data_IF_760950481018
#
_entry.id   IF_760950481018
#
_cell.length_a   1.000
_cell.length_b   1.000
_cell.length_c   1.000
_cell.angle_alpha   90.00
_cell.angle_beta   90.00
_cell.angle_gamma   90.00
#
_symmetry.space_group_name_H-M   'P 1'
#
loop_
_entity.id
_entity.type
_entity.pdbx_description
1 polymer ?
#
# COMPACT_ATOMS: atom_id res chain seq x y z
N UNK A 1 53.81 14.34 8.40
CA UNK A 1 52.98 14.26 7.69
C UNK A 1 52.25 12.45 7.88
N UNK A 2 52.62 11.58 8.21
CA UNK A 2 52.38 10.40 9.37
C UNK A 2 50.94 10.54 10.06
N UNK A 3 51.39 11.38 10.82
CA UNK A 3 50.10 12.00 11.85
C UNK A 3 48.87 12.65 11.53
N UNK A 4 49.14 13.35 10.80
CA UNK A 4 48.15 14.45 9.70
C UNK A 4 47.65 13.26 8.98
N UNK A 5 47.93 11.77 8.38
CA UNK A 5 47.34 11.11 7.70
C UNK A 5 46.24 10.13 8.51
N UNK A 6 46.78 9.49 9.65
CA UNK A 6 46.35 8.96 10.83
C UNK A 6 45.13 9.95 11.48
N UNK A 7 44.80 11.35 11.35
CA UNK A 7 43.86 12.00 12.24
C UNK A 7 43.19 12.76 10.76
N UNK A 8 43.63 12.60 9.68
CA UNK A 8 42.71 12.49 8.37
C UNK A 8 41.71 11.40 8.38
N UNK A 9 42.66 10.10 8.52
CA UNK A 9 41.95 8.49 8.74
C UNK A 9 40.87 8.48 9.38
N UNK A 10 40.93 9.09 11.06
CA UNK A 10 40.38 8.83 12.22
C UNK A 10 39.05 9.68 11.80
N UNK A 11 39.34 11.22 11.58
CA UNK A 11 38.04 11.71 11.04
C UNK A 11 37.20 11.69 10.02
N UNK A 12 37.57 10.96 8.85
CA UNK A 12 37.00 10.25 7.99
C UNK A 12 36.42 8.64 8.36
N UNK A 13 36.79 7.79 9.20
CA UNK A 13 36.14 7.15 9.73
C UNK A 13 35.10 7.40 10.66
N UNK A 14 35.29 8.58 11.46
CA UNK A 14 34.47 9.40 12.57
C UNK A 14 33.29 9.57 12.18
N UNK A 15 33.55 10.62 10.77
CA UNK A 15 32.63 10.63 9.66
C UNK A 15 31.46 9.15 9.28
N UNK A 16 31.99 8.14 9.31
CA UNK A 16 31.27 7.36 9.02
C UNK A 16 30.72 6.24 9.65
N UNK A 17 30.23 6.90 11.15
CA UNK A 17 29.10 6.15 11.84
C UNK A 17 27.91 6.07 11.26
N UNK A 18 27.60 5.69 10.51
CA UNK A 18 26.01 5.38 9.85
C UNK A 18 25.30 5.46 11.21
N UNK A 19 24.35 6.28 11.21
CA UNK A 19 23.69 5.53 12.86
C UNK A 19 22.65 4.51 12.09
N UNK A 20 22.63 3.16 12.38
CA UNK A 20 21.24 2.85 12.30
C UNK A 20 20.64 2.42 13.49
N UNK A 21 19.52 2.24 13.77
CA UNK A 21 18.63 1.72 14.45
C UNK A 21 18.11 0.23 14.73
N UNK A 22 18.53 -0.77 15.62
CA UNK A 22 18.16 -1.97 15.26
C UNK A 22 16.50 -1.88 16.56
N UNK A 23 15.32 -2.47 16.13
CA UNK A 23 13.95 -3.33 16.94
C UNK A 23 14.65 -4.46 16.34
N UNK A 24 14.99 -5.11 17.64
CA UNK A 24 15.50 -6.67 18.39
C UNK A 24 14.45 -7.18 19.42
N UNK A 25 13.59 -6.19 19.78
CA UNK A 25 12.63 -7.02 20.98
C UNK A 25 11.06 -6.32 20.59
N UNK A 26 9.90 -6.87 20.94
CA UNK A 26 8.68 -5.62 20.39
C UNK A 26 8.42 -4.80 20.88
N UNK A 27 8.31 -3.84 20.55
CA UNK A 27 8.08 -2.09 21.11
C UNK A 27 7.08 -1.96 20.68
N UNK A 28 6.09 -0.98 21.33
CA UNK A 28 5.62 -0.15 21.45
C UNK A 28 5.41 1.25 21.98
N UNK A 29 5.65 1.70 20.74
CA UNK A 29 5.77 3.64 20.98
C UNK A 29 4.46 4.31 21.14
N UNK A 30 4.10 5.31 21.85
CA UNK A 30 2.50 6.02 22.26
C UNK A 30 3.01 7.21 21.87
N UNK A 31 1.93 8.37 21.34
CA UNK A 31 2.08 9.54 20.81
C UNK A 31 3.22 10.48 20.90
N UNK A 32 3.86 11.29 21.03
CA UNK A 32 4.39 11.98 20.46
C UNK A 32 6.23 11.10 20.21
N UNK A 33 6.64 10.29 19.19
CA UNK A 33 7.85 9.83 18.87
C UNK A 33 8.81 10.21 18.19
N UNK A 34 9.87 10.45 19.06
CA UNK A 34 11.38 10.64 18.47
C UNK A 34 12.13 9.76 17.57
N UNK A 35 12.24 9.95 16.54
CA UNK A 35 12.75 9.13 15.35
C UNK A 35 13.61 9.71 14.88
N UNK A 36 15.07 8.94 15.30
CA UNK A 36 16.56 9.27 14.96
C UNK A 36 17.02 9.68 13.46
N UNK A 37 17.75 10.01 12.78
CA UNK A 37 18.46 10.08 11.39
C UNK A 37 19.21 8.49 11.79
N UNK A 38 18.65 7.62 10.48
CA UNK A 38 19.29 6.55 10.23
C UNK A 38 18.32 5.63 9.34
N UNK A 39 18.56 4.13 9.01
CA UNK A 39 18.46 2.93 8.56
C UNK A 39 17.91 2.52 9.89
N UNK A 40 16.44 1.79 9.67
CA UNK A 40 15.88 1.60 10.52
C UNK A 40 15.63 -0.63 10.35
N UNK A 41 15.82 -1.40 11.10
CA UNK A 41 15.56 -2.86 10.92
C UNK A 41 14.91 -3.31 12.07
N UNK A 42 13.89 -3.75 11.32
CA UNK A 42 13.58 -4.32 12.80
C UNK A 42 13.43 -5.93 12.56
N UNK A 43 14.06 -6.34 13.27
CA UNK A 43 14.34 -8.36 13.74
C UNK A 43 13.49 -9.02 13.15
N UNK A 44 13.52 -10.36 12.60
CA UNK A 44 13.07 -11.21 12.26
C UNK A 44 11.70 -11.69 13.73
N UNK A 45 10.65 -12.10 13.28
CA UNK A 45 9.72 -12.03 13.95
C UNK A 45 9.05 -10.79 15.14
N UNK A 46 9.80 -9.96 15.00
CA UNK A 46 9.43 -8.69 15.86
C UNK A 46 8.72 -7.75 15.71
N UNK A 47 8.15 -7.24 16.41
CA UNK A 47 6.81 -5.99 16.18
C UNK A 47 7.31 -5.17 16.35
N UNK A 48 7.65 -3.68 15.88
CA UNK A 48 7.44 -2.60 16.20
C UNK A 48 6.04 -1.75 15.89
N UNK A 49 5.51 -1.55 17.06
CA UNK A 49 4.20 -0.15 16.63
C UNK A 49 4.19 0.75 17.25
N UNK A 50 3.69 1.55 16.59
CA UNK A 50 4.19 3.43 16.66
C UNK A 50 2.44 3.76 16.32
N UNK A 51 1.66 4.36 17.79
CA UNK A 51 0.09 4.00 17.85
C UNK A 51 -0.30 5.44 18.22
N UNK A 52 -1.36 6.00 17.94
CA UNK A 52 -2.14 7.25 18.21
C UNK A 52 -1.01 8.39 18.35
N UNK A 53 -0.59 8.62 17.15
CA UNK A 53 0.52 9.55 16.15
C UNK A 53 -0.38 10.71 15.36
N UNK A 54 0.45 11.45 15.21
CA UNK A 54 -0.08 12.39 13.73
C UNK A 54 0.83 12.54 13.14
N UNK A 55 2.44 11.75 13.20
CA UNK A 55 3.51 12.08 11.99
C UNK A 55 4.90 10.84 12.65
N UNK A 56 4.90 10.31 11.71
CA UNK A 56 6.08 9.64 12.04
C UNK A 56 7.11 9.63 10.62
N UNK A 57 8.01 10.39 10.52
CA UNK A 57 9.39 10.73 9.19
C UNK A 57 10.54 9.46 9.60
N UNK A 58 11.20 8.31 8.86
CA UNK A 58 12.03 7.55 8.98
C UNK A 58 12.61 8.05 7.56
N UNK A 59 13.79 8.99 8.21
CA UNK A 59 14.94 9.16 7.05
C UNK A 59 15.90 8.20 7.39
N UNK A 60 15.90 7.92 5.80
CA UNK A 60 16.77 6.74 5.36
C UNK A 60 16.22 5.37 5.07
N UNK A 61 16.81 4.84 5.38
CA UNK A 61 16.17 2.85 4.80
C UNK A 61 15.29 2.28 5.88
N UNK A 62 14.44 1.42 5.70
CA UNK A 62 13.46 0.62 6.43
C UNK A 62 13.51 -0.90 5.88
N UNK A 63 14.76 -1.96 6.67
CA UNK A 63 14.04 -3.24 6.63
C UNK A 63 13.43 -3.51 7.93
N UNK A 64 11.90 -4.89 7.21
CA UNK A 64 11.41 -5.55 7.86
C UNK A 64 11.68 -7.03 7.57
N UNK A 65 12.18 -7.44 8.69
CA UNK A 65 12.63 -8.79 8.58
C UNK A 65 11.33 -9.68 8.28
N UNK A 66 11.58 -11.13 7.93
CA UNK A 66 10.51 -12.06 7.37
C UNK A 66 9.85 -12.42 9.32
N UNK A 67 8.76 -12.32 8.95
CA UNK A 67 7.61 -12.45 10.07
C UNK A 67 7.60 -11.47 10.97
N UNK A 68 8.19 -10.41 11.06
CA UNK A 68 8.63 -9.24 11.63
C UNK A 68 6.98 -8.60 10.99
N UNK A 69 6.89 -6.93 12.07
CA UNK A 69 5.57 -6.78 11.16
C UNK A 69 5.92 -4.90 12.28
N UNK A 70 5.79 -3.79 11.57
CA UNK A 70 6.23 -2.10 11.45
C UNK A 70 4.50 -2.03 11.42
N UNK A 71 4.07 -1.47 12.81
CA UNK A 71 2.63 -0.47 12.73
C UNK A 71 2.89 0.70 12.58
N UNK A 72 1.91 1.26 12.17
CA UNK A 72 1.82 3.10 12.30
C UNK A 72 0.29 3.43 12.52
N UNK A 73 -0.12 3.33 13.14
CA UNK A 73 -2.16 3.94 13.41
C UNK A 73 -2.30 4.83 14.01
N UNK A 74 -3.19 5.16 13.68
CA UNK A 74 -4.39 6.44 14.73
C UNK A 74 -5.85 5.70 14.88
N UNK A 75 -6.44 5.99 16.36
CA UNK A 75 -7.71 5.85 16.44
C UNK A 75 -8.04 6.92 16.81
N UNK A 76 -7.39 8.21 16.80
CA UNK A 76 -7.92 9.68 17.08
C UNK A 76 -8.64 10.05 15.50
N UNK A 77 -10.27 10.05 15.32
CA UNK A 77 -10.73 10.83 14.32
C UNK A 77 -10.29 12.34 13.88
N UNK A 78 -10.02 13.35 15.19
CA UNK A 78 -9.76 14.30 14.81
C UNK A 78 -8.19 14.56 14.26
N UNK A 79 -7.53 13.56 14.00
CA UNK A 79 -5.97 13.93 13.98
C UNK A 79 -5.48 13.18 12.46
N UNK A 80 -5.05 14.15 11.36
CA UNK A 80 -4.77 13.10 10.40
C UNK A 80 -2.95 12.21 10.76
N UNK A 81 -3.64 11.12 10.18
CA UNK A 81 -1.63 10.27 10.57
C UNK A 81 -1.04 10.76 8.94
N UNK A 82 0.62 11.41 9.01
CA UNK A 82 1.37 11.41 8.35
C UNK A 82 2.08 10.45 8.29
N UNK A 83 2.48 9.08 7.25
CA UNK A 83 3.85 8.26 7.69
C UNK A 83 4.68 9.03 6.05
N UNK A 84 5.89 9.14 6.40
CA UNK A 84 6.65 9.22 5.46
C UNK A 84 8.24 8.57 5.86
N UNK A 85 8.17 7.68 4.97
CA UNK A 85 9.71 7.23 4.11
C UNK A 85 10.67 7.79 3.55
N UNK A 86 11.58 9.27 3.57
CA UNK A 86 11.74 10.01 2.75
C UNK A 86 13.40 9.70 2.54
N UNK A 87 13.90 10.21 1.58
CA UNK A 87 14.88 10.75 1.19
C UNK A 87 15.60 11.49 2.03
N UNK A 88 17.21 10.70 2.43
CA UNK A 88 18.16 11.51 2.99
C UNK A 88 18.71 12.80 2.18
N UNK A 89 18.33 13.95 2.12
CA UNK A 89 18.66 14.98 1.41
C UNK A 89 20.54 14.94 1.55
N UNK A 90 21.58 14.51 2.54
CA UNK A 90 22.85 15.05 2.34
C UNK A 90 22.91 13.57 1.92
N UNK A 91 22.74 12.36 2.18
CA UNK A 91 23.50 11.51 1.53
C UNK A 91 22.91 10.75 0.33
N UNK A 92 22.52 11.79 -0.44
CA UNK A 92 20.93 11.19 -1.74
C UNK A 92 20.63 9.85 -1.98
N UNK A 93 19.96 10.27 -3.33
CA UNK A 93 19.29 8.90 -3.95
C UNK A 93 19.69 7.38 -4.17
N UNK A 94 21.05 7.43 -3.51
CA UNK A 94 21.59 5.60 -3.32
C UNK A 94 21.25 4.69 -2.46
N UNK A 95 20.84 5.31 -1.39
CA UNK A 95 21.16 4.33 -0.35
C UNK A 95 19.96 4.50 0.15
N UNK A 96 19.11 4.46 0.12
CA UNK A 96 17.73 5.21 0.85
C UNK A 96 17.01 3.40 0.23
N UNK A 97 17.25 2.80 0.74
CA UNK A 97 16.01 0.99 0.57
C UNK A 97 15.29 1.11 1.53
N UNK A 98 13.80 0.49 0.97
CA UNK A 98 12.51 0.15 1.54
C UNK A 98 12.49 -1.32 1.10
N UNK A 99 12.99 -2.33 1.97
CA UNK A 99 12.59 -3.81 2.13
C UNK A 99 11.86 -4.48 2.89
N UNK A 100 10.83 -4.98 2.47
CA UNK A 100 9.82 -5.38 3.66
C UNK A 100 9.56 -6.77 3.04
N UNK A 101 9.83 -7.56 4.22
CA UNK A 101 9.60 -9.31 4.29
C UNK A 101 8.82 -9.86 5.13
N UNK A 102 7.99 -8.89 5.80
CA UNK A 102 7.47 -9.52 6.98
C UNK A 102 5.91 -8.59 6.74
N UNK A 103 5.57 -7.50 7.76
CA UNK A 103 4.18 -6.25 7.52
C UNK A 103 4.66 -5.59 7.77
N UNK A 104 3.85 -4.43 6.67
CA UNK A 104 4.08 -3.01 7.12
C UNK A 104 2.18 -2.56 7.20
N UNK A 105 1.96 -2.14 7.90
CA UNK A 105 0.51 -1.57 8.18
C UNK A 105 0.40 -0.33 8.71
N UNK A 106 0.02 0.68 7.72
CA UNK A 106 -0.35 1.96 7.81
C UNK A 106 -1.91 2.15 8.03
N UNK A 107 -1.97 2.77 9.23
CA UNK A 107 -3.55 2.59 9.54
C UNK A 107 -4.25 4.39 9.86
N UNK A 108 -4.58 5.06 9.04
CA UNK A 108 -5.42 6.10 9.30
C UNK A 108 -6.69 6.49 9.38
N UNK A 109 -7.36 5.16 8.76
CA UNK A 109 -8.62 4.54 8.62
C UNK A 109 -9.96 5.58 9.35
N UNK A 110 -9.76 5.53 10.57
CA UNK A 110 -10.35 5.86 11.73
C UNK A 110 -10.74 7.66 11.92
N UNK A 111 -9.49 7.98 10.91
CA UNK A 111 -9.21 9.61 11.12
C UNK A 111 -10.24 10.75 10.04
N UNK A 112 -11.11 11.43 10.61
CA UNK A 112 -11.65 12.30 9.66
C UNK A 112 -10.82 13.41 8.63
N UNK A 113 -9.72 13.79 8.84
CA UNK A 113 -8.88 14.59 8.33
C UNK A 113 -7.84 13.69 7.36
N UNK A 114 -7.26 14.16 6.45
CA UNK A 114 -6.68 13.55 5.63
C UNK A 114 -5.47 12.84 6.26
N UNK A 115 -4.73 11.74 5.88
CA UNK A 115 -3.88 11.05 6.07
C UNK A 115 -2.98 10.73 4.76
N UNK A 116 -1.73 10.65 4.83
CA UNK A 116 -0.80 10.91 3.89
C UNK A 116 0.30 9.94 4.47
N UNK A 117 0.74 8.61 3.62
CA UNK A 117 1.26 8.14 3.59
C UNK A 117 2.70 7.94 2.21
N UNK A 118 3.54 8.18 2.46
CA UNK A 118 4.36 8.36 1.13
C UNK A 118 5.99 7.50 1.71
N UNK A 119 6.01 6.76 1.08
CA UNK A 119 7.80 5.68 0.20
C UNK A 119 8.21 6.64 -0.41
N UNK A 120 9.59 7.29 -0.20
CA UNK A 120 10.27 7.52 -1.01
C UNK A 120 11.57 6.94 -0.70
N UNK A 121 12.66 6.94 -1.82
CA UNK A 121 13.91 5.92 -1.52
C UNK A 121 14.36 5.81 -2.73
N UNK A 122 15.97 5.28 -3.38
CA UNK A 122 16.12 4.27 -3.84
C UNK A 122 15.05 3.62 -4.86
N UNK A 123 14.62 2.45 -4.28
CA UNK A 123 14.30 1.37 -4.43
C UNK A 123 13.19 0.69 -3.36
N UNK A 124 12.54 0.44 -3.50
CA UNK A 124 11.09 -0.23 -2.90
C UNK A 124 11.25 -2.02 -3.26
N UNK A 125 11.63 -2.94 -2.30
CA UNK A 125 11.30 -4.25 -2.70
C UNK A 125 10.48 -4.97 -1.30
N UNK A 126 8.79 -5.15 -1.94
CA UNK A 126 8.00 -6.22 -1.24
C UNK A 126 8.17 -8.18 -1.55
N UNK A 127 8.58 -8.48 -0.48
CA UNK A 127 7.90 -9.88 -0.72
C UNK A 127 6.99 -10.82 0.75
N UNK A 128 6.84 -9.72 1.43
CA UNK A 128 5.58 -9.46 2.77
C UNK A 128 4.18 -9.19 2.19
N UNK A 129 3.77 -8.22 3.14
CA UNK A 129 2.12 -7.71 2.93
C UNK A 129 2.64 -5.96 3.45
N UNK A 130 2.09 -5.35 2.99
CA UNK A 130 1.65 -3.87 3.34
C UNK A 130 0.66 -3.41 2.69
N UNK A 131 0.10 -2.41 4.06
CA UNK A 131 -1.53 -1.95 3.97
C UNK A 131 -1.40 -0.81 4.45
N UNK A 132 -1.88 0.13 3.07
CA UNK A 132 -2.21 1.67 3.68
C UNK A 132 -3.62 1.57 3.80
N UNK A 133 -4.06 2.05 5.28
CA UNK A 133 -5.39 2.15 5.58
C UNK A 133 -5.80 3.56 5.58
N UNK A 134 -6.38 4.40 4.93
CA UNK A 134 -7.17 6.09 5.10
C UNK A 134 -8.81 5.86 5.05
N UNK A 135 -9.72 7.27 5.58
CA UNK A 135 -10.56 7.23 5.84
C UNK A 135 -11.69 7.15 4.61
N UNK A 136 -11.00 7.99 3.39
CA UNK A 136 -11.76 8.29 2.20
C UNK A 136 -12.83 9.34 2.73
N UNK A 137 -13.38 10.29 3.39
CA UNK A 137 -13.76 11.21 3.96
C UNK A 137 -13.37 11.86 4.00
N UNK A 138 -12.29 12.26 3.56
CA UNK A 138 -12.18 13.47 3.72
C UNK A 138 -11.97 14.57 2.13
N UNK A 139 -12.33 15.76 2.19
CA UNK A 139 -13.03 16.58 1.18
C UNK A 139 -11.34 17.02 0.24
N UNK A 140 -10.34 17.17 1.18
CA UNK A 140 -8.97 17.12 0.34
C UNK A 140 -8.35 16.31 -0.35
N UNK A 141 -8.61 14.61 -0.11
CA UNK A 141 -7.91 13.85 -0.41
C UNK A 141 -6.97 13.39 0.44
N UNK A 142 -6.77 11.93 0.77
CA UNK A 142 -5.55 11.61 1.29
C UNK A 142 -4.79 11.22 0.45
N UNK A 143 -3.24 10.70 0.94
CA UNK A 143 -2.27 10.37 0.04
C UNK A 143 -1.59 8.80 0.29
N UNK A 144 -1.91 7.91 -0.89
CA UNK A 144 -1.32 6.50 -0.20
C UNK A 144 -0.08 6.56 -1.73
N UNK A 145 1.26 6.60 -1.38
CA UNK A 145 2.08 6.74 -2.19
C UNK A 145 3.57 5.67 -1.95
N UNK A 146 3.68 4.76 -3.47
CA UNK A 146 5.23 4.44 -3.20
C UNK A 146 5.67 4.89 -4.73
N UNK A 147 6.45 5.80 -4.28
CA UNK A 147 7.38 6.78 -5.79
C UNK A 147 8.96 6.80 -5.70
N UNK A 148 9.50 5.21 -5.01
CA UNK A 148 11.07 5.12 -5.22
C UNK A 148 11.25 5.12 -7.00
N UNK A 149 12.17 4.95 -7.34
CA UNK A 149 12.50 5.10 -8.76
C UNK A 149 12.54 3.52 -9.35
N UNK A 150 12.58 2.11 -8.32
CA UNK A 150 12.85 1.00 -8.50
C UNK A 150 11.92 -0.26 -7.35
N UNK A 151 10.66 -0.07 -8.40
CA UNK A 151 9.79 -1.00 -7.26
C UNK A 151 9.51 -2.96 -7.66
N UNK A 152 10.15 -3.67 -6.99
CA UNK A 152 9.72 -5.18 -7.29
C UNK A 152 8.79 -5.69 -5.88
N UNK A 153 7.55 -5.81 -6.61
CA UNK A 153 6.75 -6.32 -6.02
C UNK A 153 6.59 -8.36 -6.38
N UNK A 154 7.02 -8.84 -5.06
CA UNK A 154 5.98 -10.54 -4.92
C UNK A 154 4.88 -10.74 -4.19
N UNK A 155 5.24 -9.97 -3.65
CA UNK A 155 3.91 -10.34 -1.94
C UNK A 155 2.70 -9.30 -2.32
N UNK A 156 2.00 -8.98 -1.12
CA UNK A 156 0.98 -8.00 -0.99
C UNK A 156 0.92 -6.67 -1.23
N UNK A 157 0.51 -6.03 -1.38
CA UNK A 157 0.53 -4.28 -1.47
C UNK A 157 -1.28 -4.32 -1.24
N UNK A 158 -1.50 -3.70 -0.15
CA UNK A 158 -3.38 -3.19 -0.25
C UNK A 158 -3.25 -1.52 -0.06
N UNK A 159 -4.11 -0.97 -1.40
CA UNK A 159 -4.45 0.23 -0.84
C UNK A 159 -6.18 0.26 -0.10
N UNK A 160 -6.42 0.79 0.96
CA UNK A 160 -7.56 0.51 1.23
C UNK A 160 -8.13 2.61 1.63
N UNK A 161 -9.30 2.42 1.22
CA UNK A 161 -10.28 3.46 1.39
C UNK A 161 -11.40 2.75 2.51
N UNK A 162 -11.79 3.65 3.54
CA UNK A 162 -12.82 2.58 4.25
C UNK A 162 -14.38 3.21 3.81
N UNK A 163 -14.79 4.23 3.10
CA UNK A 163 -15.37 4.96 2.25
C UNK A 163 -15.32 5.33 0.92
N UNK A 164 -15.70 5.29 -0.02
CA UNK A 164 -15.12 5.51 -1.75
C UNK A 164 -14.55 7.19 -1.55
N UNK A 165 -13.86 7.52 -1.51
CA UNK A 165 -13.39 8.96 -1.58
C UNK A 165 -12.18 9.05 -2.49
N UNK A 166 -11.54 10.41 -2.39
CA UNK A 166 -10.48 11.04 -3.64
C UNK A 166 -9.44 10.77 -3.08
N UNK A 167 -8.62 9.62 -1.78
CA UNK A 167 -7.63 9.38 -2.00
C UNK A 167 -6.68 9.48 -3.22
N UNK A 168 -5.34 10.21 -3.45
CA UNK A 168 -4.50 10.08 -4.44
C UNK A 168 -3.39 8.58 -4.24
N UNK A 169 -3.73 7.87 -5.13
CA UNK A 169 -2.74 6.68 -5.01
C UNK A 169 -1.54 6.87 -6.06
N UNK A 170 -0.36 6.85 -5.46
CA UNK A 170 0.88 6.71 -6.21
C UNK A 170 1.56 5.27 -7.04
N UNK A 171 1.58 4.66 -7.48
CA UNK A 171 2.89 3.51 -7.69
C UNK A 171 3.80 3.84 -8.73
N UNK A 172 5.00 3.97 -8.26
CA UNK A 172 5.96 4.63 -9.34
C UNK A 172 5.86 5.86 -9.53
N UNK A 173 7.28 6.47 -9.71
CA UNK A 173 7.04 7.59 -10.43
C UNK A 173 7.13 7.52 -11.94
N UNK A 174 6.97 8.88 -12.51
CA UNK A 174 6.40 9.13 -14.09
C UNK A 174 7.72 8.68 -15.10
N UNK A 175 6.64 7.92 -15.67
CA UNK A 175 7.85 7.38 -16.63
C UNK A 175 8.48 6.13 -15.78
N UNK A 176 8.71 5.65 -14.75
CA UNK A 176 9.19 4.62 -14.17
C UNK A 176 8.53 3.61 -14.51
N UNK A 177 9.41 1.60 -14.20
CA UNK A 177 8.64 0.85 -14.18
C UNK A 177 8.53 0.19 -12.84
N UNK A 178 6.78 -0.45 -12.59
CA UNK A 178 7.14 -1.16 -11.64
C UNK A 178 7.17 -2.93 -11.56
N UNK A 179 7.78 -3.43 -11.25
CA UNK A 179 7.76 -5.10 -11.44
C UNK A 179 6.73 -5.42 -10.43
N UNK A 180 5.81 -5.86 -10.87
CA UNK A 180 4.50 -6.73 -9.91
C UNK A 180 4.50 -7.63 -10.46
N UNK A 181 5.35 -9.04 -9.16
CA UNK A 181 5.12 -10.65 -9.32
C UNK A 181 3.86 -10.89 -8.45
N UNK A 182 3.83 -10.13 -7.78
CA UNK A 182 2.76 -10.51 -6.29
C UNK A 182 0.93 -9.94 -6.64
N UNK A 183 0.47 -9.23 -5.78
CA UNK A 183 -1.00 -9.16 -6.02
C UNK A 183 -0.52 -7.46 -5.39
N UNK A 184 -1.55 -6.44 -6.13
CA UNK A 184 -2.09 -5.19 -5.82
C UNK A 184 -3.25 -4.89 -5.07
N UNK A 185 -3.74 -4.24 -4.42
CA UNK A 185 -5.41 -4.77 -3.95
C UNK A 185 -5.53 -3.21 -3.86
N UNK A 186 -6.51 -2.88 -4.52
CA UNK A 186 -7.77 -1.44 -4.48
C UNK A 186 -8.82 -1.68 -3.70
N UNK A 187 -9.06 -1.06 -2.45
CA UNK A 187 -10.14 -1.34 -1.94
C UNK A 187 -11.00 0.29 -1.59
N UNK A 188 -12.24 0.45 -2.22
CA UNK A 188 -12.54 1.84 -2.24
C UNK A 188 -12.27 2.75 -2.58
N UNK A 189 -11.28 2.38 -4.02
CA UNK A 189 -9.89 2.84 -4.00
C UNK A 189 -10.07 3.60 -5.49
N UNK A 190 -9.57 4.36 -6.34
CA UNK A 190 -9.18 5.24 -7.32
C UNK A 190 -7.83 5.20 -7.70
N UNK A 191 -7.64 4.61 -8.25
CA UNK A 191 -5.85 4.57 -8.96
C UNK A 191 -5.53 4.68 -10.35
N UNK A 192 -4.95 6.15 -10.88
CA UNK A 192 -4.68 6.15 -12.62
C UNK A 192 -3.28 5.96 -12.25
N UNK A 193 -3.31 4.99 -13.32
CA UNK A 193 -1.81 4.64 -13.95
C UNK A 193 -1.00 5.59 -14.18
N UNK A 194 0.08 6.26 -13.45
CA UNK A 194 1.10 6.90 -13.76
C UNK A 194 2.48 5.65 -14.67
N UNK A 195 3.01 5.14 -13.61
CA UNK A 195 4.04 4.34 -14.15
C UNK A 195 3.71 3.27 -14.97
N UNK A 196 5.03 1.80 -15.65
CA UNK A 196 4.60 1.10 -16.40
C UNK A 196 4.50 0.18 -15.30
N UNK A 197 3.16 -0.68 -15.47
CA UNK A 197 2.96 -1.96 -14.99
C UNK A 197 3.99 -3.40 -15.47
N UNK A 198 4.42 -3.58 -15.17
CA UNK A 198 4.97 -4.94 -15.62
C UNK A 198 5.07 -6.17 -14.69
N UNK A 199 5.69 -7.48 -15.28
CA UNK A 199 5.73 -8.57 -14.59
C UNK A 199 4.36 -9.72 -15.00
N UNK A 200 4.30 -10.56 -13.67
CA UNK A 200 3.09 -11.78 -14.16
C UNK A 200 1.77 -11.55 -12.96
N UNK A 201 2.32 -10.80 -12.34
CA UNK A 201 1.05 -10.21 -10.57
C UNK A 201 -0.18 -10.39 -11.14
N UNK A 202 -0.95 -9.57 -10.01
CA UNK A 202 -2.35 -9.13 -10.39
C UNK A 202 -2.64 -8.16 -9.49
N UNK A 203 -3.59 -6.99 -10.16
CA UNK A 203 -4.49 -6.10 -9.63
C UNK A 203 -5.50 -6.14 -9.30
N UNK A 204 -5.93 -6.18 -7.83
CA UNK A 204 -7.51 -6.27 -7.75
C UNK A 204 -8.14 -5.26 -7.22
N UNK A 205 -9.73 -5.08 -7.63
CA UNK A 205 -10.52 -4.43 -7.60
C UNK A 205 -11.03 -4.71 -6.91
N UNK A 206 -11.49 -4.37 -5.65
CA UNK A 206 -12.11 -4.69 -4.47
C UNK A 206 -13.44 -3.45 -4.38
N UNK A 207 -14.79 -3.91 -4.09
CA UNK A 207 -15.96 -3.01 -3.87
C UNK A 207 -15.94 -1.88 -4.81
N UNK A 208 -16.19 -0.75 -4.53
CA UNK A 208 -16.30 0.47 -5.21
C UNK A 208 -14.98 1.32 -5.95
N UNK A 209 -14.36 -0.05 -6.55
CA UNK A 209 -12.71 0.87 -7.11
C UNK A 209 -12.51 1.23 -8.08
N UNK A 210 -11.34 1.34 -8.67
CA UNK A 210 -11.56 2.14 -10.14
C UNK A 210 -10.09 1.85 -10.09
N UNK A 211 -9.51 1.47 -11.64
CA UNK A 211 -8.40 1.86 -12.06
C UNK A 211 -8.40 2.43 -13.47
N UNK A 212 -7.63 3.34 -13.39
CA UNK A 212 -7.21 4.22 -15.04
C UNK A 212 -6.50 3.24 -15.24
N UNK A 213 -6.02 2.55 -16.92
CA UNK A 213 -5.29 2.06 -17.41
C UNK A 213 -4.94 2.24 -18.56
N UNK A 214 -3.74 2.53 -18.73
CA UNK A 214 -2.55 2.89 -20.22
C UNK A 214 -2.86 1.28 -20.75
N UNK A 215 -3.49 1.42 -22.20
CA UNK A 215 -2.88 0.29 -22.73
C UNK A 215 -2.14 0.99 -24.10
N UNK A 216 -1.33 -0.19 -24.26
CA UNK A 216 -0.09 -0.02 -24.97
C UNK A 216 1.24 -0.54 -25.01
N UNK A 217 2.34 -0.47 -26.22
CA UNK A 217 3.43 -1.09 -26.00
C UNK A 217 4.18 -1.48 -25.06
N UNK A 218 4.13 -0.42 -23.75
CA UNK A 218 5.14 -0.71 -22.75
C UNK A 218 4.48 0.20 -20.95
N UNK A 219 3.25 0.17 -21.44
CA UNK A 219 2.45 0.50 -20.50
C UNK A 219 2.20 -0.14 -19.21
N UNK A 220 1.33 -1.57 -19.48
CA UNK A 220 0.91 -2.68 -18.84
C UNK A 220 1.40 -3.93 -19.65
N UNK A 221 1.79 -4.56 -18.78
CA UNK A 221 2.23 -6.25 -19.54
C UNK A 221 1.07 -6.91 -19.72
N UNK A 222 0.93 -7.45 -20.68
CA UNK A 222 -0.13 -8.29 -21.00
C UNK A 222 -0.29 -9.70 -19.97
N UNK A 223 0.81 -9.77 -19.36
CA UNK A 223 1.11 -10.76 -18.72
C UNK A 223 0.45 -10.70 -16.87
N UNK A 224 0.22 -9.12 -17.02
CA UNK A 224 -0.48 -8.67 -15.65
C UNK A 224 -1.69 -8.83 -15.43
N UNK A 225 -2.61 -9.29 -14.58
CA UNK A 225 -4.02 -9.29 -14.79
C UNK A 225 -4.65 -8.31 -13.56
N UNK A 226 -5.88 -7.72 -14.43
CA UNK A 226 -6.80 -7.31 -13.61
C UNK A 226 -8.05 -7.82 -13.21
N UNK A 227 -8.31 -8.24 -11.94
CA UNK A 227 -9.50 -8.95 -11.48
C UNK A 227 -10.39 -8.02 -10.82
N UNK A 228 -11.98 -7.97 -11.55
CA UNK A 228 -12.67 -7.05 -10.96
C UNK A 228 -13.38 -7.77 -10.04
N UNK A 229 -13.78 -7.65 -8.87
CA UNK A 229 -14.73 -8.27 -7.96
C UNK A 229 -16.34 -6.91 -8.55
N UNK A 230 -17.23 -7.49 -8.33
CA UNK A 230 -18.64 -6.40 -8.17
C UNK A 230 -18.60 -5.50 -8.08
N UNK A 231 -19.11 -4.31 -8.72
CA UNK A 231 -19.09 -2.88 -9.03
C UNK A 231 -17.74 -2.14 -9.53
N UNK A 232 -17.03 -2.81 -9.16
CA UNK A 232 -15.59 -2.30 -9.66
C UNK A 232 -15.68 -1.42 -11.56
N UNK A 233 -14.67 -0.67 -11.31
CA UNK A 233 -14.20 0.41 -12.98
C UNK A 233 -13.10 -0.08 -13.06
N UNK A 234 -12.70 -0.12 -14.97
CA UNK A 234 -12.00 0.15 -15.32
C UNK A 234 -11.72 1.27 -16.09
N UNK A 235 -10.96 1.90 -15.93
CA UNK A 235 -10.83 3.47 -16.94
C UNK A 235 -9.75 3.09 -18.11
N UNK A 236 -9.94 3.12 -19.25
CA UNK A 236 -8.76 3.16 -20.15
C UNK A 236 -9.21 4.81 -20.89
N UNK A 237 -8.03 6.01 -20.68
CA UNK A 237 -8.22 7.27 -20.52
C UNK A 237 -8.07 7.45 -21.42
N UNK A 238 -7.03 6.36 -22.46
CA UNK A 238 -6.51 7.11 -24.13
C UNK A 238 -6.67 5.74 -25.08
N UNK A 239 -6.97 6.04 -26.18
CA UNK A 239 -7.68 4.99 -26.77
C UNK A 239 -6.01 4.22 -28.05
N UNK A 240 -5.06 3.46 -27.68
CA UNK A 240 -4.39 2.70 -28.14
C UNK A 240 -4.18 1.47 -28.55
N UNK A 241 -3.47 1.28 -29.19
CA UNK A 241 -3.49 -0.79 -30.17
C UNK A 241 -2.25 -1.25 -28.81
N UNK A 242 -3.30 -2.21 -28.46
CA UNK A 242 -2.73 -2.83 -27.39
C UNK A 242 -3.88 -4.56 -26.81
N UNK A 243 -3.56 -4.74 -25.39
CA UNK A 243 -4.22 -5.89 -25.05
C UNK A 243 -3.78 -5.66 -23.76
N UNK A 244 -5.05 -5.92 -22.77
CA UNK A 244 -4.81 -5.90 -20.97
C UNK A 244 -5.89 -7.35 -20.92
N UNK A 245 -5.39 -8.10 -20.03
CA UNK A 245 -5.85 -9.30 -19.37
C UNK A 245 -6.94 -8.88 -18.22
N UNK A 246 -8.16 -9.38 -18.41
CA UNK A 246 -8.91 -8.92 -17.39
C UNK A 246 -9.84 -10.14 -16.74
N UNK A 247 -9.85 -10.53 -15.67
CA UNK A 247 -10.93 -11.32 -15.08
C UNK A 247 -11.92 -10.71 -14.16
N UNK A 248 -12.72 -11.35 -14.13
CA UNK A 248 -13.96 -11.64 -12.89
C UNK A 248 -15.08 -9.59 -14.00
N UNK A 249 -14.55 -10.26 -15.50
CA UNK A 249 -15.86 -8.92 -15.96
C UNK A 249 -17.29 -9.05 -15.56
N UNK A 250 -17.94 -9.05 -15.68
CA UNK A 250 -19.51 -8.89 -15.53
C UNK A 250 -20.02 -8.44 -13.89
N UNK A 251 -20.98 -8.81 -13.31
CA UNK A 251 -21.64 -8.80 -12.26
C UNK A 251 -21.41 -7.25 -11.31
N UNK A 252 -22.03 -6.07 -12.87
CA UNK A 252 -22.06 -4.70 -12.60
C UNK A 252 -21.12 -3.99 -12.90
N UNK A 253 -20.07 -5.13 -13.06
CA UNK A 253 -18.54 -4.28 -13.44
C UNK A 253 -18.68 -3.25 -14.71
N UNK A 254 -18.49 -2.60 -14.83
CA UNK A 254 -18.04 -1.52 -16.05
C UNK A 254 -16.78 -1.26 -16.65
N UNK A 255 -16.13 -0.95 -18.23
CA UNK A 255 -14.94 -0.68 -18.70
C UNK A 255 -15.65 0.58 -19.34
N UNK A 256 -15.12 1.42 -19.04
CA UNK A 256 -14.67 2.64 -19.72
C UNK A 256 -13.81 2.85 -20.81
N UNK A 257 -14.13 3.74 -21.83
CA UNK A 257 -12.84 3.88 -23.04
C UNK A 257 -13.14 5.22 -23.41
N UNK A 258 -12.20 6.12 -23.25
CA UNK A 258 -12.31 7.22 -24.37
C UNK A 258 -11.57 6.80 -25.36
N UNK A 259 -12.89 7.09 -26.02
CA UNK A 259 -13.14 6.93 -27.75
C UNK A 259 -14.18 7.67 -28.29
N UNK A 260 -13.82 8.53 -29.32
CA UNK A 260 -14.84 10.04 -29.97
C UNK A 260 -16.06 8.74 -30.26
N UNK A 261 -16.92 9.58 -30.23
CA UNK A 261 -18.45 8.77 -30.15
C UNK A 261 -18.88 8.28 -31.61
N UNK A 262 -19.37 7.01 -31.60
CA UNK A 262 -19.96 6.08 -32.80
C UNK A 262 -18.93 5.94 -33.81
N UNK A 263 -17.74 5.94 -33.27
CA UNK A 263 -16.55 5.79 -34.45
C UNK A 263 -15.62 4.46 -33.97
N UNK A 264 -16.29 3.80 -33.96
CA UNK A 264 -15.95 2.05 -33.45
C UNK A 264 -16.62 0.98 -33.63
N UNK A 265 -16.05 0.11 -33.58
CA UNK A 265 -16.80 -1.61 -34.07
C UNK A 265 -16.02 -2.60 -32.48
N UNK A 266 -16.58 -3.51 -32.79
CA UNK A 266 -16.56 -4.05 -31.31
C UNK A 266 -17.07 -5.77 -31.93
N UNK A 267 -16.08 -6.90 -31.78
CA UNK A 267 -16.23 -7.96 -31.96
C UNK A 267 -15.77 -8.64 -30.80
N UNK A 268 -16.33 -10.13 -30.04
CA UNK A 268 -16.13 -11.43 -29.08
C UNK A 268 -15.80 -12.53 -29.72
N UNK A 269 -14.42 -12.87 -29.53
CA UNK A 269 -14.30 -13.93 -30.36
C UNK A 269 -14.41 -15.38 -29.00
N UNK A 270 -15.25 -16.17 -29.07
CA UNK A 270 -15.41 -17.11 -28.07
C UNK A 270 -14.17 -18.14 -28.24
N UNK A 271 -13.85 -18.66 -29.19
CA UNK A 271 -12.54 -19.11 -29.43
C UNK A 271 -11.03 -18.54 -28.41
N UNK A 272 -11.00 -17.40 -28.55
CA UNK A 272 -9.79 -16.43 -27.40
C UNK A 272 -9.75 -15.99 -26.36
N UNK A 273 -11.68 -15.54 -26.44
CA UNK A 273 -12.30 -14.98 -25.19
C UNK A 273 -11.91 -13.85 -24.91
N UNK A 274 -11.38 -13.25 -26.45
CA UNK A 274 -10.88 -11.65 -26.35
C UNK A 274 -12.56 -10.74 -26.94
N UNK A 275 -12.42 -9.66 -26.54
CA UNK A 275 -13.39 -8.49 -26.36
C UNK A 275 -12.31 -7.41 -26.92
N UNK A 276 -12.62 -7.60 -28.62
CA UNK A 276 -11.77 -6.58 -29.36
C UNK A 276 -12.60 -5.03 -29.66
N UNK A 277 -12.10 -4.14 -29.16
CA UNK A 277 -12.60 -2.77 -29.95
C UNK A 277 -12.29 -1.99 -30.90
N UNK A 278 -12.01 -1.92 -31.43
CA UNK A 278 -11.54 -1.03 -33.00
C UNK A 278 -12.33 0.24 -32.84
N UNK A 279 -11.28 1.53 -33.26
CA UNK A 279 -11.35 2.48 -34.25
C UNK A 279 -11.57 2.30 -35.46
N UNK A 280 -12.72 2.98 -35.84
CA UNK A 280 -13.08 3.10 -37.25
C UNK A 280 -12.27 4.20 -38.18
N UNK A 281 -11.79 5.14 -37.78
CA UNK A 281 -10.87 5.64 -38.46
C UNK A 281 -9.74 5.71 -38.56
N UNK A 282 -9.16 4.90 -37.78
CA UNK A 282 -7.65 4.89 -37.56
C UNK A 282 -7.74 3.36 -37.09
N UNK A 283 -6.46 2.60 -37.78
CA UNK A 283 -6.02 0.89 -37.49
C UNK A 283 -5.78 0.51 -35.94
N UNK A 284 -6.16 1.37 -34.72
CA UNK A 284 -6.25 1.45 -33.30
C UNK A 284 -7.08 0.07 -32.88
N UNK A 285 -7.00 -0.56 -32.20
CA UNK A 285 -7.41 -1.44 -31.39
C UNK A 285 -7.17 -2.07 -29.99
N UNK A 286 -7.94 -1.59 -29.03
CA UNK A 286 -7.79 -2.43 -28.17
C UNK A 286 -8.57 -3.65 -27.64
N UNK A 287 -7.69 -4.71 -27.56
CA UNK A 287 -7.88 -5.93 -26.72
C UNK A 287 -8.19 -6.37 -25.10
N UNK A 288 -9.76 -6.81 -25.01
CA UNK A 288 -9.77 -7.08 -23.93
C UNK A 288 -10.03 -8.47 -23.68
N UNK A 289 -8.82 -8.69 -23.02
CA UNK A 289 -8.83 -10.55 -22.98
C UNK A 289 -9.78 -11.43 -21.35
N UNK A 290 -10.55 -10.54 -21.74
CA UNK A 290 -11.78 -11.67 -20.81
C UNK A 290 -11.59 -13.09 -20.34
N UNK A 291 -11.52 -13.91 -21.34
CA UNK A 291 -12.01 -15.65 -20.99
C UNK A 291 -12.87 -15.59 -21.90
N UNK A 292 -13.02 -17.22 -22.01
CA UNK A 292 -13.76 -17.53 -22.98
C UNK A 292 -15.51 -18.19 -22.11
N UNK A 293 -16.59 -18.10 -22.95
CA UNK A 293 -18.03 -18.69 -22.04
C UNK A 293 -18.74 -17.54 -21.94
N UNK A 294 -18.29 -16.28 -22.66
CA UNK A 294 -19.08 -15.12 -22.90
C UNK A 294 -20.40 -14.86 -23.96
N UNK A 295 -21.66 -14.73 -23.25
CA UNK A 295 -22.61 -14.76 -24.52
C UNK A 295 -22.51 -13.09 -25.25
N UNK A 296 -22.28 -13.08 -26.47
CA UNK A 296 -21.43 -11.68 -27.08
C UNK A 296 -23.32 -10.80 -27.14
N UNK A 297 -24.32 -11.22 -26.79
CA UNK A 297 -25.75 -10.91 -26.80
C UNK A 297 -25.72 -9.98 -25.22
N UNK A 298 -24.92 -10.58 -24.66
CA UNK A 298 -25.37 -9.72 -22.91
C UNK A 298 -24.00 -8.62 -23.00
N UNK A 299 -23.53 -8.48 -23.94
CA UNK A 299 -22.19 -7.17 -24.15
C UNK A 299 -23.40 -6.19 -23.97
N UNK A 300 -23.42 -4.91 -23.09
CA UNK A 300 -23.94 -3.33 -23.73
C UNK A 300 -23.12 -2.63 -24.00
N UNK A 301 -22.92 -1.52 -24.79
CA UNK A 301 -22.13 -0.48 -25.24
C UNK A 301 -22.62 0.33 -25.42
N UNK A 302 -22.65 1.19 -24.48
CA UNK A 302 -23.45 2.50 -23.96
C UNK A 302 -22.44 3.73 -25.08
N UNK A 303 -22.40 4.56 -25.50
CA UNK A 303 -21.86 5.41 -26.58
C UNK A 303 -21.77 7.11 -25.61
N UNK A 304 -21.26 7.38 -25.38
CA UNK A 304 -21.82 8.92 -24.74
C UNK A 304 -20.46 10.02 -24.90
N UNK A 305 -21.06 11.51 -24.88
CA UNK A 305 -19.95 12.25 -24.73
C UNK A 305 -18.18 12.51 -24.30
N UNK A 306 -18.67 11.16 -22.92
CA UNK A 306 -17.48 10.79 -22.44
C UNK A 306 -16.46 9.56 -22.74
N UNK A 307 -17.56 9.33 -23.77
CA UNK A 307 -16.29 7.93 -24.29
C UNK A 307 -17.50 6.69 -24.76
N UNK A 308 -17.06 5.52 -24.71
CA UNK A 308 -17.31 4.00 -24.23
C UNK A 308 -17.72 4.10 -22.76
N UNK A 309 -19.23 2.78 -23.16
CA UNK A 309 -18.79 1.68 -21.31
C UNK A 309 -19.15 0.69 -22.24
N UNK A 310 -18.48 0.01 -21.14
CA UNK A 310 -18.64 -1.55 -21.95
C UNK A 310 -19.21 -1.95 -20.30
N UNK A 311 -20.50 -3.19 -20.15
CA UNK A 311 -21.15 -3.58 -19.70
C UNK A 311 -21.44 -5.07 -19.72
N UNK A 312 -21.42 -5.89 -19.00
CA UNK A 312 -21.75 -7.21 -19.29
C UNK A 312 -23.34 -7.77 -17.98
N UNK A 313 -23.88 -8.10 -18.94
CA UNK A 313 -25.61 -8.69 -17.59
C UNK A 313 -25.56 -9.89 -16.93
N UNK A 314 -24.48 -10.48 -17.52
CA UNK A 314 -24.09 -11.83 -16.42
C UNK A 314 -23.27 -11.64 -15.29
N UNK A 315 -23.28 -13.22 -14.89
CA UNK A 315 -22.07 -13.12 -13.65
C UNK A 315 -20.73 -13.36 -14.79
N UNK A 316 -19.47 -13.21 -14.53
CA UNK A 316 -18.44 -13.58 -15.20
C UNK A 316 -18.24 -15.24 -15.14
N UNK A 317 -17.66 -15.93 -16.43
CA UNK A 317 -18.10 -17.62 -16.42
C UNK A 317 -16.81 -17.84 -16.11
N UNK A 318 -15.97 -17.11 -16.21
CA UNK A 318 -14.34 -17.97 -15.81
C UNK A 318 -14.34 -17.71 -14.20
N UNK A 319 -13.32 -18.73 -13.63
CA UNK A 319 -12.98 -18.89 -12.54
C UNK A 319 -11.85 -17.66 -12.28
N UNK A 320 -11.80 -17.66 -10.86
CA UNK A 320 -10.94 -16.38 -10.32
C UNK A 320 -9.34 -16.82 -10.79
N UNK A 321 -8.54 -16.23 -11.43
CA UNK A 321 -7.29 -16.72 -11.41
C UNK A 321 -6.57 -17.05 -10.38
N UNK A 322 -5.69 -17.77 -10.44
CA UNK A 322 -4.94 -18.20 -9.35
C UNK A 322 -3.88 -16.81 -8.55
N UNK A 323 -3.36 -16.17 -9.28
CA UNK A 323 -2.11 -14.86 -9.21
C UNK A 323 -3.51 -14.34 -8.30
N UNK A 324 -4.24 -13.98 -8.51
CA UNK A 324 -5.30 -13.13 -7.33
C UNK A 324 -6.20 -13.66 -6.57
N UNK A 325 -6.04 -14.72 -6.46
CA UNK A 325 -6.88 -16.06 -5.50
C UNK A 325 -6.69 -15.59 -3.93
N UNK A 326 -5.57 -15.21 -3.40
CA UNK A 326 -4.99 -14.74 -2.28
C UNK A 326 -5.81 -13.72 -1.08
N UNK A 327 -6.81 -13.59 -1.93
CA UNK A 327 -7.74 -12.57 -1.40
C UNK A 327 -6.65 -11.08 -0.87
N UNK A 328 -7.67 -9.74 -0.51
CA UNK A 328 -7.14 -8.42 -0.52
C UNK A 328 -6.90 -8.55 0.90
N UNK A 329 -7.23 -9.31 2.06
CA UNK A 329 -7.00 -9.32 3.24
C UNK A 329 -8.21 -7.90 3.92
N UNK A 330 -7.58 -7.68 4.62
CA UNK A 330 -8.43 -6.78 6.00
C UNK A 330 -7.84 -5.93 6.49
N UNK A 331 -7.53 -4.65 6.93
CA UNK A 331 -6.90 -3.89 7.30
C UNK A 331 -5.64 -4.37 8.46
N UNK A 332 -5.03 -4.43 8.99
CA UNK A 332 -4.17 -5.37 10.25
C UNK A 332 -4.69 -4.33 11.41
N UNK A 333 -4.12 -5.18 12.89
CA UNK A 333 -5.33 -4.14 14.10
C UNK A 333 -3.70 -4.48 13.85
N UNK A 334 -3.13 -3.00 14.76
CA UNK A 334 -1.89 -2.53 15.54
C UNK A 334 -1.93 -3.62 17.09
N UNK A 335 -0.71 -4.44 17.58
CA UNK A 335 -0.67 -4.42 18.84
C UNK A 335 -0.47 -3.32 19.91
N UNK A 336 -1.40 -3.56 20.26
CA UNK A 336 -1.16 -2.22 21.55
C UNK A 336 -2.11 -0.72 21.55
N UNK A 337 -3.09 -1.15 20.60
CA UNK A 337 -3.81 -0.15 19.66
C UNK A 337 -5.40 0.18 20.79
N UNK A 338 -5.69 -0.93 21.90
CA UNK A 338 -6.04 -0.94 22.67
C UNK A 338 -6.21 -1.02 24.38
N UNK A 339 -6.73 -0.21 25.30
CA UNK A 339 -6.24 -0.48 26.44
C UNK A 339 -6.30 -2.05 26.76
N UNK A 340 -5.01 -2.11 27.81
CA UNK A 340 -4.25 -3.34 27.95
C UNK A 340 -4.88 -3.39 29.86
N UNK A 341 -4.74 -4.78 30.38
CA UNK A 341 -4.89 -4.89 31.56
C UNK A 341 -4.29 -6.00 31.92
N UNK A 342 -2.86 -6.27 32.39
CA UNK A 342 -2.38 -7.37 32.92
C UNK A 342 -1.46 -7.86 34.03
N UNK A 343 -1.09 -8.49 34.86
CA UNK A 343 -0.32 -8.38 36.11
C UNK A 343 0.98 -8.97 35.93
N UNK A 344 1.43 -8.20 36.34
CA UNK A 344 3.52 -8.86 36.71
C UNK A 344 4.07 -8.56 37.91
N UNK A 345 5.11 -9.53 37.67
CA UNK A 345 5.83 -9.85 39.22
C UNK A 345 7.13 -8.61 38.90
N UNK A 346 7.36 -8.45 39.81
CA UNK A 346 8.44 -7.32 40.12
C UNK A 346 8.98 -7.60 41.56
N UNK A 347 10.41 -8.65 41.25
CA UNK A 347 11.11 -8.90 42.20
C UNK A 347 12.41 -7.93 42.46
N UNK A 348 12.16 -7.61 43.87
CA UNK A 348 13.34 -6.43 44.31
C UNK A 348 14.34 -7.21 45.28
N UNK A 349 15.62 -7.13 44.99
CA UNK A 349 16.65 -7.26 45.89
C UNK A 349 17.12 -6.43 46.93
N UNK A 350 16.95 -5.92 48.24
CA UNK A 350 17.34 -5.03 48.85
C UNK A 350 19.16 -5.43 48.83
N UNK A 351 19.91 -3.82 49.95
CA UNK A 351 21.34 -4.60 49.77
C UNK A 351 21.61 -5.49 50.99
N UNK A 352 20.64 -5.96 51.59
CA UNK A 352 20.98 -7.20 52.40
C UNK A 352 21.11 -9.03 51.16
N UNK A 353 20.89 -8.81 50.20
CA UNK A 353 20.82 -9.39 49.28
C UNK A 353 18.97 -10.59 49.27
N UNK A 354 18.10 -9.95 50.08
CA UNK A 354 16.77 -9.87 50.59
C UNK A 354 16.04 -9.83 49.35
N UNK A 355 15.33 -11.04 48.57
CA UNK A 355 14.36 -10.61 47.85
C UNK A 355 12.98 -10.63 47.94
N UNK A 356 12.01 -9.35 47.96
CA UNK A 356 10.87 -9.04 48.11
C UNK A 356 10.13 -9.60 47.09
N UNK A 357 8.50 -10.05 46.74
CA UNK A 357 8.37 -10.57 45.08
C UNK A 357 6.83 -9.96 45.79
N UNK A 358 6.83 -8.92 44.71
CA UNK A 358 5.31 -8.41 44.90
C UNK A 358 4.61 -8.56 42.94
N UNK A 359 3.18 -8.81 43.10
CA UNK A 359 2.58 -9.09 41.83
C UNK A 359 1.59 -7.43 42.08
N UNK A 360 1.68 -7.54 40.95
CA UNK A 360 0.96 -5.94 40.11
C UNK A 360 0.28 -6.04 39.52
N UNK A 361 -1.00 -5.18 39.01
CA UNK A 361 -1.38 -5.12 38.56
C UNK A 361 -1.27 -4.02 37.37
N UNK A 362 -1.06 -4.24 36.12
CA UNK A 362 -0.91 -3.19 35.27
C UNK A 362 -1.81 -2.73 34.28
N UNK A 363 -2.63 -1.58 34.37
CA UNK A 363 -3.44 -0.77 33.72
C UNK A 363 -3.15 0.26 32.46
N UNK A 364 -2.92 -0.01 31.33
CA UNK A 364 -2.90 1.29 30.03
C UNK A 364 -4.15 1.69 30.21
N UNK A 365 -4.43 2.85 29.82
CA UNK A 365 -5.53 3.21 29.56
C UNK A 365 -5.12 5.06 28.55
N UNK A 366 -6.31 4.80 28.27
CA UNK A 366 -6.26 6.42 26.86
C UNK A 366 -7.46 7.17 27.97
N UNK A 367 -7.22 8.43 26.76
CA UNK A 367 -8.23 9.72 27.10
C UNK A 367 -7.70 10.36 26.18
N UNK A 368 -9.07 10.92 25.32
CA UNK A 368 -9.32 11.76 24.31
C UNK A 368 -9.37 13.53 24.76
N UNK A 369 -8.08 14.35 24.83
CA UNK A 369 -7.91 15.57 25.33
C UNK A 369 -8.15 16.24 24.09
N UNK A 370 -9.27 16.99 23.95
CA UNK A 370 -9.40 17.91 22.50
C UNK A 370 -9.16 17.22 21.42
N UNK A 371 -7.93 17.56 20.60
CA UNK A 371 -7.77 16.59 19.48
C UNK A 371 -6.72 15.41 19.50
N UNK A 372 -6.17 15.17 20.72
CA UNK A 372 -4.70 14.37 20.56
C UNK A 372 -5.35 13.12 21.69
N UNK A 373 -4.75 12.12 21.68
CA UNK A 373 -5.14 11.09 22.63
C UNK A 373 -3.80 11.06 23.56
N UNK A 374 -4.45 10.69 24.74
CA UNK A 374 -3.09 10.41 26.09
C UNK A 374 -3.04 9.31 26.63
N UNK A 375 -2.28 8.71 26.64
CA UNK A 375 -2.15 7.65 27.37
C UNK A 375 -1.26 7.36 28.57
N UNK A 376 -2.28 6.91 29.34
CA UNK A 376 -1.57 6.74 31.05
C UNK A 376 -1.49 5.26 31.29
N UNK A 377 -0.52 4.93 32.31
CA UNK A 377 0.11 3.54 32.92
C UNK A 377 -0.07 3.92 34.42
N UNK A 378 -0.59 2.91 34.43
CA UNK A 378 -1.44 2.98 36.24
C UNK A 378 -0.37 1.38 36.77
N UNK A 379 -0.17 1.24 38.02
CA UNK A 379 0.08 -0.38 38.26
C UNK A 379 -0.38 0.09 39.67
N UNK A 380 -0.94 -1.13 40.70
CA UNK A 380 -1.56 -1.47 41.61
C UNK A 380 -1.30 -2.93 42.41
N UNK A 381 -0.34 -2.75 43.58
CA UNK A 381 0.12 -3.97 44.05
C UNK A 381 -1.16 -4.67 44.44
N UNK A 382 -1.48 -6.22 44.01
CA UNK A 382 -2.40 -7.39 44.26
C UNK A 382 -2.26 -7.83 45.48
#
# INVERSE_FOLDING_TARGET
MKILRLLFVAFLAILALVSSSEISQNTIDRGFVQINTGDYTIDNGITWSIIDVTSVTLTDGLTVGTGASFYVSTSASLLGLSVSIALNPILGPANDVIVNNGLISLNGASSLLTSSFQFGGASFTNTGQVYMGVSGGSLIGSTMSISTNTIQNTGLIVYYQAQPGSANINIGASGSAVTNNGQICLYNAHYSQNANILGTGCITLDADSELDVKVGSSSFASTQIIYMTPQSTIGIPTFASGSITINGFGGGNTITINIPLALYSQSYSQTTGTLTIRNILTSASIQLVIGSGYISNSFTFSAGLLGLSVTYSGNPPNPISSLCATGCGVLPVAPGDEPTEYTTVVTTTNSNAQTTTGTYDVLISNTVIGTSISWYTSSSLI
#
